data_IF_736130918718
#
_entry.id   IF_736130918718
#
_cell.length_a   1.000
_cell.length_b   1.000
_cell.length_c   1.000
_cell.angle_alpha   90.00
_cell.angle_beta   90.00
_cell.angle_gamma   90.00
#
_symmetry.space_group_name_H-M   'P 1'
#
loop_
_entity.id
_entity.type
_entity.pdbx_description
1 polymer ?
#
# COMPACT_ATOMS: atom_id res chain seq x y z
N UNK A 1 -24.27 -14.15 1.20
CA UNK A 1 -22.67 -14.02 1.53
C UNK A 1 -22.96 -13.17 2.79
N UNK A 2 -21.59 -13.47 3.90
CA UNK A 2 -21.24 -12.71 4.51
C UNK A 2 -19.91 -11.40 4.07
N UNK A 3 -19.81 -10.66 4.99
CA UNK A 3 -18.63 -9.61 4.19
C UNK A 3 -17.23 -10.50 3.69
N UNK A 4 -17.01 -11.34 4.15
CA UNK A 4 -15.81 -12.24 4.14
C UNK A 4 -15.82 -13.42 2.63
N UNK A 5 -17.11 -13.79 3.00
CA UNK A 5 -17.30 -14.60 1.81
C UNK A 5 -17.70 -14.31 0.92
N UNK A 6 -18.24 -12.86 0.87
CA UNK A 6 -18.51 -11.88 -0.75
C UNK A 6 -17.02 -11.53 -1.54
N UNK A 7 -16.01 -11.23 -0.43
CA UNK A 7 -14.97 -11.10 -0.67
C UNK A 7 -13.83 -11.66 -1.52
N UNK A 8 -14.55 -13.35 -0.60
CA UNK A 8 -12.94 -14.57 -1.20
C UNK A 8 -13.99 -14.89 -2.49
N UNK A 9 -15.28 -15.13 -2.71
CA UNK A 9 -15.87 -15.21 -4.00
C UNK A 9 -15.21 -14.10 -5.21
N UNK A 10 -14.83 -12.88 -4.67
CA UNK A 10 -14.44 -12.02 -5.79
C UNK A 10 -12.67 -12.47 -5.98
N UNK A 11 -11.89 -13.17 -4.36
CA UNK A 11 -10.83 -13.49 -4.81
C UNK A 11 -10.26 -14.67 -5.74
N UNK A 12 -11.24 -15.31 -5.57
CA UNK A 12 -11.22 -16.89 -6.33
C UNK A 12 -11.94 -16.52 -7.81
N UNK A 13 -12.07 -15.49 -8.15
CA UNK A 13 -12.36 -15.42 -9.69
C UNK A 13 -14.35 -15.08 -9.92
N UNK A 14 -14.92 -15.95 -8.66
CA UNK A 14 -16.23 -15.71 -8.71
C UNK A 14 -17.04 -14.62 -8.24
N UNK A 15 -18.24 -14.51 -8.54
CA UNK A 15 -19.26 -13.76 -8.84
C UNK A 15 -19.75 -13.14 -7.23
N UNK A 16 -19.58 -12.27 -6.99
CA UNK A 16 -19.87 -11.84 -5.31
C UNK A 16 -21.48 -11.40 -5.27
N UNK A 17 -21.85 -11.67 -4.41
CA UNK A 17 -23.88 -11.10 -4.27
C UNK A 17 -24.17 -9.68 -4.30
N UNK A 18 -22.77 -9.16 -4.03
CA UNK A 18 -22.42 -7.51 -4.20
C UNK A 18 -21.15 -6.82 -4.14
N UNK A 19 -21.50 -5.82 -4.81
CA UNK A 19 -19.67 -4.80 -4.70
C UNK A 19 -19.32 -4.69 -3.22
N UNK A 20 -17.91 -5.33 -2.97
CA UNK A 20 -16.94 -5.36 -2.02
C UNK A 20 -17.12 -3.70 -1.51
N UNK A 21 -17.23 -3.15 -0.30
CA UNK A 21 -17.09 -1.94 -0.05
C UNK A 21 -16.25 -1.62 0.63
N UNK A 22 -15.19 -0.84 -0.11
CA UNK A 22 -13.78 -0.59 0.01
C UNK A 22 -13.21 -1.33 0.80
N UNK A 23 -12.46 -1.10 2.37
CA UNK A 23 -12.16 -1.79 2.93
C UNK A 23 -12.39 -2.34 3.89
N UNK A 24 -14.22 -3.03 4.03
CA UNK A 24 -15.29 -3.68 4.99
C UNK A 24 -14.75 -4.83 5.00
N UNK A 25 -13.67 -6.08 4.08
CA UNK A 25 -13.25 -6.86 4.92
C UNK A 25 -12.44 -6.92 5.35
N UNK A 26 -11.51 -5.88 6.00
CA UNK A 26 -10.02 -6.02 5.95
C UNK A 26 -10.17 -5.06 7.97
N UNK A 27 -10.04 -6.07 8.98
CA UNK A 27 -10.25 -5.24 9.84
C UNK A 27 -8.49 -4.92 10.64
N UNK A 28 -7.53 -3.85 10.01
CA UNK A 28 -6.86 -3.73 10.57
C UNK A 28 -6.15 -3.54 11.78
N UNK A 29 -5.01 -4.21 12.25
CA UNK A 29 -4.28 -3.98 12.95
C UNK A 29 -2.97 -3.35 13.07
N UNK A 30 -3.57 -1.84 13.49
CA UNK A 30 -2.48 -0.86 13.42
C UNK A 30 -1.43 -0.04 14.49
N UNK A 31 -1.76 -1.10 15.79
CA UNK A 31 -1.08 -0.66 17.16
C UNK A 31 -0.21 -1.19 17.14
N UNK A 32 0.94 -1.85 16.38
CA UNK A 32 1.43 -2.55 16.51
C UNK A 32 3.16 -2.39 16.83
N UNK A 33 4.49 -2.85 17.10
CA UNK A 33 6.00 -1.56 17.46
C UNK A 33 6.28 -1.72 16.47
N UNK A 34 6.20 -2.18 15.05
CA UNK A 34 7.18 -2.06 14.17
C UNK A 34 6.58 -0.93 13.23
N UNK A 35 4.90 -0.80 13.14
CA UNK A 35 4.47 0.23 12.42
C UNK A 35 4.36 1.55 13.35
N UNK A 36 4.52 1.08 14.69
CA UNK A 36 4.68 2.45 15.22
C UNK A 36 6.30 3.29 15.07
N UNK A 37 7.33 2.21 14.98
CA UNK A 37 8.78 2.91 14.30
C UNK A 37 8.55 3.32 13.14
N UNK A 38 7.96 2.80 12.25
CA UNK A 38 7.18 2.93 10.46
C UNK A 38 7.11 4.45 11.03
N UNK A 39 6.42 4.60 11.73
CA UNK A 39 5.46 6.14 12.08
C UNK A 39 6.25 7.52 13.08
N UNK A 40 7.53 6.68 13.40
CA UNK A 40 8.08 7.82 13.82
C UNK A 40 8.67 9.16 13.39
N UNK A 41 9.01 10.09 14.36
CA UNK A 41 9.37 11.16 13.26
C UNK A 41 8.13 12.61 12.32
N UNK A 42 6.99 11.58 12.74
CA UNK A 42 5.56 12.31 12.06
C UNK A 42 4.91 12.91 13.10
N UNK A 43 5.43 14.45 13.31
CA UNK A 43 5.16 15.22 14.46
C UNK A 43 4.72 16.48 14.24
N UNK A 44 2.95 16.46 14.19
CA UNK A 44 2.75 18.30 13.32
C UNK A 44 3.47 19.56 13.97
N UNK A 45 3.63 20.46 13.01
CA UNK A 45 4.77 21.61 13.40
C UNK A 45 6.00 21.44 13.32
N UNK A 46 6.86 20.55 13.50
CA UNK A 46 8.35 20.58 13.42
C UNK A 46 8.35 19.59 12.55
N UNK A 47 9.74 19.55 12.00
CA UNK A 47 10.73 18.34 11.80
C UNK A 47 11.41 17.73 12.55
N UNK A 48 11.21 16.45 12.30
CA UNK A 48 11.71 15.19 13.28
C UNK A 48 12.42 14.12 12.77
N UNK A 49 13.31 13.12 12.63
CA UNK A 49 14.28 12.22 12.37
C UNK A 49 12.97 10.70 12.61
N UNK A 50 13.06 10.05 11.65
CA UNK A 50 12.29 8.89 11.50
C UNK A 50 13.68 7.75 12.26
N UNK A 51 13.11 6.49 12.40
CA UNK A 51 13.94 5.53 12.55
C UNK A 51 14.87 5.86 12.09
N UNK A 52 14.55 5.42 10.98
CA UNK A 52 16.17 5.39 9.56
C UNK A 52 16.81 6.96 9.69
N UNK A 53 16.73 7.71 10.50
CA UNK A 53 17.44 8.87 10.58
C UNK A 53 16.81 9.89 9.16
N UNK A 54 15.93 9.66 8.69
CA UNK A 54 15.17 10.37 7.35
C UNK A 54 14.75 11.65 8.18
N UNK A 55 13.99 12.55 7.63
CA UNK A 55 14.11 14.09 8.31
C UNK A 55 12.09 13.74 8.17
N UNK A 56 11.33 13.85 8.83
CA UNK A 56 9.87 14.02 8.57
C UNK A 56 9.50 15.19 8.73
N UNK A 57 8.96 16.12 8.06
CA UNK A 57 7.93 17.37 7.95
C UNK A 57 7.02 16.80 8.10
N UNK A 58 6.39 17.71 9.12
CA UNK A 58 4.67 18.22 9.02
C UNK A 58 4.74 19.50 9.28
N UNK A 59 4.11 19.55 8.57
CA UNK A 59 3.56 21.11 8.22
C UNK A 59 2.34 21.42 9.20
N UNK A 60 2.22 22.15 10.14
CA UNK A 60 0.41 22.60 10.76
C UNK A 60 -0.41 23.22 9.48
N UNK A 61 -1.77 21.96 9.24
CA UNK A 61 -2.72 22.50 8.68
C UNK A 61 -2.30 20.92 7.34
N UNK A 62 -1.18 20.54 7.09
CA UNK A 62 -1.12 19.11 6.74
C UNK A 62 -1.74 18.32 7.05
N UNK A 63 -2.44 17.00 5.99
CA UNK A 63 -2.98 15.83 6.50
C UNK A 63 -2.02 14.71 7.26
N UNK A 64 -0.85 14.98 7.25
CA UNK A 64 0.20 13.81 7.44
C UNK A 64 1.94 14.27 7.10
N UNK A 65 2.81 13.86 7.90
CA UNK A 65 4.29 14.21 8.16
C UNK A 65 4.80 13.36 7.08
N UNK A 66 5.47 14.07 5.90
CA UNK A 66 6.27 13.58 4.96
C UNK A 66 7.65 13.57 4.68
N UNK A 67 8.46 12.49 4.38
CA UNK A 67 10.02 12.67 4.05
C UNK A 67 10.05 13.80 3.56
N UNK A 68 11.36 14.81 4.03
CA UNK A 68 11.98 15.84 3.17
C UNK A 68 13.14 15.88 3.30
N UNK A 69 13.88 15.40 2.08
CA UNK A 69 14.85 14.93 2.08
C UNK A 69 15.94 16.25 0.94
N UNK A 70 16.64 16.51 0.93
CA UNK A 70 17.67 17.49 0.34
C UNK A 70 18.87 17.46 0.41
N UNK A 71 19.90 17.74 -0.56
CA UNK A 71 21.15 17.66 -0.85
C UNK A 71 22.06 17.78 0.91
N UNK A 72 21.63 18.96 1.59
CA UNK A 72 21.92 18.68 2.81
C UNK A 72 21.34 18.17 4.11
N UNK A 73 20.96 17.11 3.92
CA UNK A 73 19.63 16.32 5.37
C UNK A 73 19.89 14.61 4.67
N UNK A 74 20.43 13.96 3.50
CA UNK A 74 20.19 12.85 2.77
C UNK A 74 20.63 12.11 4.10
N UNK A 75 20.33 10.66 4.23
CA UNK A 75 20.91 9.91 4.96
C UNK A 75 22.04 9.02 4.16
N UNK A 76 21.91 8.64 3.06
CA UNK A 76 22.50 8.16 2.23
C UNK A 76 22.98 9.39 1.13
N UNK A 77 24.12 10.02 1.25
CA UNK A 77 24.50 11.15 0.16
C UNK A 77 25.18 10.82 -1.27
N UNK A 78 25.93 9.43 -0.80
CA UNK A 78 26.44 8.84 -1.86
C UNK A 78 25.93 7.07 -1.61
N UNK A 79 26.04 6.37 -2.73
CA UNK A 79 24.89 5.05 -2.95
C UNK A 79 26.33 4.26 -2.35
N UNK A 80 27.66 4.26 -3.00
CA UNK A 80 28.54 3.82 -3.40
C UNK A 80 29.45 3.42 -1.39
N UNK A 81 28.77 4.75 -0.85
CA UNK A 81 29.29 4.98 0.68
C UNK A 81 28.01 4.46 1.55
N UNK A 82 27.01 3.63 1.29
CA UNK A 82 25.68 3.44 1.86
C UNK A 82 25.99 2.60 3.06
N UNK A 83 26.67 1.59 3.18
CA UNK A 83 27.25 0.77 4.42
C UNK A 83 27.52 1.75 5.59
N UNK A 84 28.31 2.47 5.08
CA UNK A 84 28.23 3.51 6.37
C UNK A 84 27.57 4.54 7.26
N UNK A 85 27.15 5.13 6.01
CA UNK A 85 25.65 5.97 6.23
C UNK A 85 24.52 5.18 6.69
N UNK A 86 23.86 4.22 6.01
CA UNK A 86 22.06 3.55 5.56
C UNK A 86 22.33 2.12 7.25
N UNK A 87 21.76 2.78 8.43
CA UNK A 87 21.36 1.80 9.34
C UNK A 87 19.64 1.42 9.55
N UNK A 88 19.76 0.06 9.50
CA UNK A 88 17.96 -0.17 9.32
C UNK A 88 18.13 -0.60 10.94
N UNK A 89 16.28 -0.33 11.55
CA UNK A 89 16.68 0.28 12.95
C UNK A 89 15.92 -1.03 13.17
N UNK A 90 16.60 -1.30 14.43
CA UNK A 90 16.44 -2.87 15.09
C UNK A 90 14.64 -3.19 14.93
N UNK A 91 14.64 -4.76 14.82
CA UNK A 91 13.11 -5.62 14.78
C UNK A 91 12.84 -6.28 16.28
N UNK A 92 14.08 -5.97 16.82
CA UNK A 92 13.74 -6.82 18.39
C UNK A 92 13.06 -5.51 19.59
N UNK A 93 11.87 -5.92 19.05
CA UNK A 93 10.99 -5.87 20.33
C UNK A 93 10.75 -6.59 21.58
N UNK A 94 10.62 -6.41 22.69
CA UNK A 94 10.03 -6.92 24.07
C UNK A 94 8.76 -7.20 23.63
N UNK A 95 8.62 -8.67 23.95
CA UNK A 95 7.33 -9.64 23.73
C UNK A 95 5.91 -8.47 24.35
N UNK A 96 5.92 -7.70 25.63
CA UNK A 96 5.03 -7.29 26.01
C UNK A 96 4.27 -5.90 25.41
N UNK A 97 5.21 -5.44 24.46
CA UNK A 97 4.73 -4.23 23.18
C UNK A 97 4.68 -4.91 21.94
N UNK A 98 3.67 -6.09 22.06
CA UNK A 98 2.90 -6.90 21.11
C UNK A 98 1.34 -7.07 21.86
N UNK A 99 1.74 -7.27 22.99
CA UNK A 99 0.54 -7.57 23.32
C UNK A 99 -0.89 -6.67 23.60
N UNK A 100 -0.99 -5.90 22.83
CA UNK A 100 -2.09 -5.08 22.37
C UNK A 100 -2.18 -4.70 21.41
N UNK A 101 -1.57 -5.30 20.28
CA UNK A 101 -1.57 -5.87 18.88
C UNK A 101 -2.40 -7.07 18.54
N UNK A 102 -1.53 -8.27 19.14
CA UNK A 102 -2.05 -9.26 19.49
C UNK A 102 -3.60 -9.61 20.14
N UNK A 103 -4.03 -8.85 21.65
CA UNK A 103 -5.48 -8.63 21.60
C UNK A 103 -6.83 -8.05 20.54
N UNK A 104 -6.35 -7.09 19.72
CA UNK A 104 -6.84 -6.68 19.36
C UNK A 104 -7.17 -7.74 17.73
N UNK A 105 -5.93 -8.10 17.36
CA UNK A 105 -6.55 -9.33 16.44
C UNK A 105 -7.04 -10.56 16.95
N UNK A 106 -6.59 -10.83 18.03
CA UNK A 106 -7.61 -12.02 18.48
C UNK A 106 -9.29 -11.82 18.80
N UNK A 107 -9.52 -10.37 18.76
CA UNK A 107 -10.83 -10.21 19.27
C UNK A 107 -11.65 -9.65 17.61
N UNK A 108 -10.90 -9.74 16.43
CA UNK A 108 -12.00 -10.06 15.64
C UNK A 108 -12.62 -11.18 15.15
N UNK A 109 -13.78 -11.09 14.91
CA UNK A 109 -14.13 -12.40 14.06
C UNK A 109 -13.92 -12.38 12.74
N UNK A 110 -12.94 -13.54 12.93
CA UNK A 110 -12.72 -14.59 11.55
C UNK A 110 -13.45 -14.53 10.50
N UNK A 111 -14.49 -15.28 10.88
CA UNK A 111 -15.71 -15.31 10.32
C UNK A 111 -16.22 -14.51 9.22
N UNK A 112 -16.27 -12.96 9.92
CA UNK A 112 -16.39 -12.24 9.24
C UNK A 112 -15.66 -11.38 8.39
N UNK A 113 -14.45 -11.24 8.77
CA UNK A 113 -13.07 -10.24 8.65
C UNK A 113 -11.99 -11.00 8.48
N UNK A 114 -11.32 -10.22 7.94
CA UNK A 114 -9.58 -10.99 7.94
C UNK A 114 -8.79 -9.75 8.73
N UNK A 115 -8.16 -10.69 9.94
CA UNK A 115 -7.21 -9.66 10.18
C UNK A 115 -5.93 -9.30 9.52
N UNK A 116 -5.90 -8.08 9.36
CA UNK A 116 -4.48 -7.39 8.29
C UNK A 116 -4.02 -6.74 8.51
N UNK A 117 -2.49 -6.76 8.87
CA UNK A 117 -1.25 -5.88 9.26
C UNK A 117 -0.96 -5.16 7.65
N UNK A 118 -0.58 -4.26 8.25
CA UNK A 118 0.08 -2.85 7.15
C UNK A 118 1.38 -2.74 7.50
N UNK A 119 2.65 -3.02 6.45
CA UNK A 119 4.01 -2.92 5.83
C UNK A 119 4.12 -1.94 4.59
N UNK A 120 4.12 -0.51 5.70
CA UNK A 120 5.01 0.46 4.84
C UNK A 120 6.05 0.23 5.31
N UNK A 121 7.05 1.26 4.76
CA UNK A 121 7.45 1.67 4.09
C UNK A 121 7.87 0.68 2.50
N UNK A 122 7.72 0.51 1.22
CA UNK A 122 8.26 -0.48 0.35
C UNK A 122 10.17 0.24 -0.28
N UNK A 123 10.23 -0.95 -0.83
CA UNK A 123 11.76 -0.83 -1.66
C UNK A 123 12.27 0.35 -1.69
N UNK A 124 11.08 0.85 -2.97
CA UNK A 124 11.72 1.86 -3.96
C UNK A 124 11.42 3.51 -2.94
N UNK A 125 10.28 3.62 -2.58
CA UNK A 125 10.14 4.47 -1.66
C UNK A 125 11.26 4.73 -0.22
N UNK A 126 11.97 3.55 0.23
CA UNK A 126 12.93 3.70 1.14
C UNK A 126 13.83 4.03 0.69
N UNK A 127 14.33 4.15 -1.08
CA UNK A 127 15.53 5.00 -1.23
C UNK A 127 15.06 5.96 -1.42
N UNK A 128 13.94 6.44 -2.39
CA UNK A 128 14.35 7.70 -2.07
C UNK A 128 14.17 8.54 -1.17
N UNK A 129 13.38 7.75 -0.27
CA UNK A 129 13.56 8.40 1.48
C UNK A 129 14.61 8.60 2.26
N UNK A 130 15.45 7.71 1.81
CA UNK A 130 17.35 8.06 1.91
C UNK A 130 17.92 8.71 1.34
N UNK A 131 18.15 9.19 0.02
CA UNK A 131 18.75 9.58 -1.21
C UNK A 131 18.26 10.77 -1.35
N UNK A 132 17.30 11.08 -1.55
CA UNK A 132 16.15 11.64 -2.44
C UNK A 132 16.16 11.34 -3.88
N UNK A 133 15.12 11.49 -4.33
CA UNK A 133 14.11 10.77 -5.77
C UNK A 133 14.88 10.84 -6.83
N UNK A 134 15.45 12.01 -7.56
CA UNK A 134 16.02 12.43 -8.46
C UNK A 134 17.20 11.08 -8.18
N UNK A 135 18.60 11.32 -7.11
CA UNK A 135 19.12 10.43 -6.87
C UNK A 135 19.05 9.18 -6.85
N UNK A 136 18.21 8.81 -6.47
CA UNK A 136 17.90 6.96 -6.57
C UNK A 136 17.57 6.73 -7.77
N UNK A 137 16.66 7.64 -8.90
CA UNK A 137 16.49 7.01 -9.92
C UNK A 137 17.54 7.45 -10.85
N UNK A 138 18.53 8.13 -10.71
CA UNK A 138 19.91 8.02 -11.18
C UNK A 138 20.99 7.30 -11.11
N UNK A 139 20.53 7.10 -9.37
CA UNK A 139 21.76 5.45 -9.47
C UNK A 139 21.16 4.15 -9.60
N UNK A 140 20.15 4.21 -10.15
CA UNK A 140 19.71 2.67 -11.07
C UNK A 140 20.53 2.63 -12.26
N UNK A 141 21.25 3.70 -13.00
CA UNK A 141 21.60 3.53 -13.85
C UNK A 141 23.37 3.76 -14.17
N UNK A 142 23.84 4.83 -12.97
CA UNK A 142 24.81 4.94 -12.64
C UNK A 142 26.02 4.07 -11.61
N UNK A 143 25.20 3.70 -10.95
CA UNK A 143 25.51 2.41 -10.08
C UNK A 143 25.04 1.34 -9.46
N UNK A 144 24.51 0.61 -10.54
CA UNK A 144 23.56 -0.18 -10.03
C UNK A 144 24.02 -1.55 -9.32
N UNK A 145 25.00 -1.66 -9.30
CA UNK A 145 25.67 -2.88 -7.79
C UNK A 145 25.52 -2.12 -7.01
N UNK A 146 26.02 -0.83 -7.07
CA UNK A 146 25.76 -0.31 -5.27
C UNK A 146 24.15 -0.25 -4.86
N UNK A 147 23.30 -0.20 -5.87
CA UNK A 147 21.73 0.02 -5.61
C UNK A 147 21.49 -1.74 -5.38
N UNK A 148 21.65 -2.44 -5.96
CA UNK A 148 21.32 -3.93 -5.70
C UNK A 148 21.63 -4.27 -4.48
N UNK A 149 22.68 -3.88 -4.21
CA UNK A 149 23.04 -4.18 -2.41
C UNK A 149 22.43 -3.87 -1.63
N UNK A 150 22.21 -1.91 -2.05
CA UNK A 150 21.19 -1.29 -0.87
C UNK A 150 20.05 -1.93 -0.58
N UNK A 151 19.05 -2.50 -1.91
CA UNK A 151 18.19 -3.21 -2.21
C UNK A 151 17.89 -4.17 -1.45
N UNK A 152 18.91 -5.40 -1.77
CA UNK A 152 19.06 -6.73 -1.24
C UNK A 152 19.34 -6.25 0.68
N UNK A 153 19.85 -5.87 1.34
CA UNK A 153 20.08 -5.17 2.46
C UNK A 153 18.61 -4.60 3.03
N UNK A 154 17.88 -3.68 2.12
CA UNK A 154 16.72 -3.06 2.45
C UNK A 154 15.27 -4.65 2.94
N UNK A 155 15.75 -5.02 1.73
CA UNK A 155 14.77 -6.61 1.44
C UNK A 155 15.01 -7.33 2.75
N UNK A 156 16.48 -7.77 3.42
CA UNK A 156 16.21 -8.19 4.45
C UNK A 156 15.63 -7.89 5.57
N UNK A 157 15.56 -6.76 5.68
CA UNK A 157 14.72 -5.99 6.88
C UNK A 157 13.82 -6.62 6.45
N UNK A 158 12.67 -6.02 5.48
CA UNK A 158 11.83 -6.38 5.26
C UNK A 158 11.22 -7.74 5.30
N UNK A 159 11.98 -8.53 5.27
CA UNK A 159 12.15 -9.87 5.51
C UNK A 159 11.63 -10.15 6.45
N UNK A 160 12.08 -9.98 8.13
CA UNK A 160 12.47 -10.13 9.12
C UNK A 160 11.41 -9.84 9.73
N UNK A 161 10.82 -8.24 9.27
CA UNK A 161 9.51 -7.31 9.45
C UNK A 161 8.33 -8.32 9.03
N UNK A 162 7.96 -8.56 7.57
CA UNK A 162 7.11 -9.60 7.48
C UNK A 162 7.09 -10.59 8.46
N UNK A 163 8.20 -11.37 8.87
CA UNK A 163 8.04 -12.27 9.69
C UNK A 163 7.79 -12.33 11.27
N UNK A 164 8.17 -11.05 11.95
CA UNK A 164 7.45 -11.06 13.03
C UNK A 164 5.66 -10.86 12.68
N UNK A 165 5.37 -9.50 12.30
CA UNK A 165 4.05 -9.20 11.86
C UNK A 165 2.94 -10.55 11.65
N UNK A 166 3.77 -11.69 11.02
CA UNK A 166 2.48 -13.02 10.82
C UNK A 166 2.87 -13.46 11.94
N UNK A 167 4.25 -14.04 12.53
CA UNK A 167 4.52 -14.85 13.73
C UNK A 167 3.61 -14.30 15.33
N UNK A 168 3.71 -12.98 14.79
CA UNK A 168 2.91 -12.36 16.23
C UNK A 168 1.13 -12.27 15.98
N UNK A 169 0.76 -11.25 14.84
CA UNK A 169 -0.46 -10.88 14.63
C UNK A 169 -1.36 -11.92 14.25
N UNK A 170 -0.46 -13.29 13.09
CA UNK A 170 -1.15 -14.11 12.66
C UNK A 170 -2.03 -13.45 11.78
N UNK A 171 -2.09 -12.85 10.62
CA UNK A 171 -3.21 -12.42 10.16
C UNK A 171 -3.40 -12.81 8.78
N UNK A 172 -4.57 -12.84 8.24
CA UNK A 172 -4.75 -13.35 7.23
C UNK A 172 -4.65 -12.57 5.73
N UNK A 173 -4.47 -11.04 6.00
CA UNK A 173 -3.59 -10.54 4.60
C UNK A 173 -2.69 -9.33 5.20
N UNK A 174 -1.81 -9.08 4.53
CA UNK A 174 -0.93 -7.75 4.65
C UNK A 174 -1.04 -7.09 3.73
N UNK A 175 -1.41 -5.57 4.11
CA UNK A 175 -1.09 -4.68 2.96
C UNK A 175 0.56 -4.10 3.21
N UNK A 176 1.06 -4.40 1.78
CA UNK A 176 2.03 -3.77 1.50
C UNK A 176 2.28 -2.94 0.86
N UNK A 177 3.15 -1.86 1.01
CA UNK A 177 3.26 -0.11 0.34
C UNK A 177 4.58 0.26 0.03
N UNK A 178 4.22 -0.29 -1.29
CA UNK A 178 5.42 0.75 -2.08
C UNK A 178 4.58 1.56 -3.60
N UNK A 179 4.95 2.35 -3.63
CA UNK A 179 4.25 3.89 -4.75
C UNK A 179 5.20 3.76 -6.27
N UNK A 180 5.20 2.71 -7.65
CA UNK A 180 6.01 3.06 -8.77
C UNK A 180 5.88 3.61 -9.52
N UNK A 181 4.92 4.78 -9.55
CA UNK A 181 4.52 5.57 -10.20
C UNK A 181 4.16 6.53 -9.96
N UNK A 182 4.03 7.79 -11.24
CA UNK A 182 2.96 8.99 -11.03
C UNK A 182 1.40 8.46 -11.59
N UNK A 183 1.22 9.66 -11.72
CA UNK A 183 -0.56 9.27 -12.42
C UNK A 183 -0.93 8.76 -13.90
N UNK A 184 0.40 8.52 -14.34
CA UNK A 184 0.19 8.66 -15.69
C UNK A 184 1.32 7.66 -16.46
N UNK A 185 2.32 7.65 -15.67
CA UNK A 185 4.05 6.90 -15.69
C UNK A 185 4.09 5.91 -14.89
N UNK A 186 4.93 4.92 -15.14
CA UNK A 186 6.07 4.51 -13.64
C UNK A 186 7.23 5.57 -13.45
N UNK A 187 7.60 5.56 -12.43
CA UNK A 187 9.04 6.79 -12.15
C UNK A 187 10.21 6.10 -12.90
N UNK A 188 10.41 4.72 -13.43
CA UNK A 188 10.94 4.12 -13.97
C UNK A 188 10.82 3.23 -14.87
N UNK A 189 11.95 2.89 -15.90
CA UNK A 189 11.17 1.80 -17.15
C UNK A 189 10.84 0.41 -16.28
N UNK A 190 9.89 0.10 -17.12
CA UNK A 190 9.81 -1.70 -16.96
C UNK A 190 10.62 -2.54 -16.72
N UNK A 191 11.42 -2.24 -17.97
CA UNK A 191 13.05 -2.64 -17.53
C UNK A 191 13.51 -2.78 -16.10
N UNK A 192 14.03 -1.25 -16.20
CA UNK A 192 14.55 -0.97 -14.41
C UNK A 192 13.86 -1.82 -13.57
N UNK A 193 12.39 -1.36 -13.65
CA UNK A 193 11.47 -2.08 -12.44
C UNK A 193 11.67 -4.11 -12.44
N UNK A 194 11.64 -4.74 -13.56
CA UNK A 194 11.84 -5.67 -13.02
C UNK A 194 13.34 -6.49 -13.06
N UNK A 195 14.50 -5.49 -13.09
CA UNK A 195 16.06 -5.90 -12.63
C UNK A 195 15.81 -5.64 -11.27
N UNK A 196 15.60 -4.28 -10.46
CA UNK A 196 15.94 -3.93 -9.23
C UNK A 196 14.60 -4.43 -8.19
N UNK A 197 13.77 -4.36 -8.98
CA UNK A 197 12.29 -5.03 -7.54
C UNK A 197 11.68 -6.12 -7.84
N UNK A 198 11.42 -6.47 -9.03
CA UNK A 198 10.58 -7.24 -9.64
C UNK A 198 11.28 -8.94 -8.77
N UNK A 199 12.56 -9.34 -8.34
CA UNK A 199 12.98 -10.65 -8.07
C UNK A 199 12.56 -10.11 -5.93
N UNK A 200 13.13 -9.19 -5.86
CA UNK A 200 12.73 -8.91 -4.53
C UNK A 200 11.79 -8.72 -3.63
N UNK A 201 10.31 -8.53 -4.77
CA UNK A 201 9.10 -8.41 -4.13
C UNK A 201 8.74 -9.86 -4.22
N UNK A 202 9.37 -10.92 -5.52
CA UNK A 202 9.09 -12.11 -5.63
C UNK A 202 9.19 -12.90 -4.29
N UNK A 203 10.60 -12.45 -3.62
CA UNK A 203 11.06 -13.35 -2.53
C UNK A 203 9.83 -12.63 -1.68
N UNK A 204 9.88 -11.68 -1.34
CA UNK A 204 9.22 -10.93 -0.24
C UNK A 204 7.58 -11.34 -0.61
N UNK A 205 6.93 -11.91 -1.21
CA UNK A 205 5.65 -11.78 -1.43
C UNK A 205 5.16 -13.84 -1.46
N UNK A 206 6.44 -14.60 -2.24
CA UNK A 206 6.70 -16.00 -1.98
C UNK A 206 6.44 -16.19 -0.40
N UNK A 207 7.62 -15.63 0.17
CA UNK A 207 7.84 -16.33 1.78
C UNK A 207 6.46 -15.43 2.09
N UNK A 208 5.70 -14.51 2.23
CA UNK A 208 4.27 -14.39 3.05
C UNK A 208 3.28 -15.21 2.42
N UNK A 209 2.94 -15.69 1.04
CA UNK A 209 2.05 -16.54 0.62
C UNK A 209 2.52 -17.64 0.95
N UNK A 210 3.53 -18.46 1.06
CA UNK A 210 4.11 -19.78 1.69
C UNK A 210 3.62 -19.68 3.15
N UNK A 211 3.78 -18.18 4.05
CA UNK A 211 3.25 -18.36 5.37
C UNK A 211 1.13 -18.28 5.58
N UNK A 212 0.32 -18.66 3.99
CA UNK A 212 -1.08 -18.67 4.41
C UNK A 212 -1.51 -17.43 4.08
N UNK A 213 -0.69 -16.24 4.32
CA UNK A 213 -1.44 -14.80 4.29
C UNK A 213 -1.54 -14.18 2.87
N UNK A 214 -2.62 -13.39 2.98
CA UNK A 214 -3.17 -12.91 1.82
C UNK A 214 -1.85 -11.58 1.19
N UNK A 215 -1.57 -11.34 -0.24
CA UNK A 215 -0.62 -10.22 -0.23
C UNK A 215 -1.97 -8.90 -1.04
N UNK A 216 -1.63 -8.13 -0.51
CA UNK A 216 -2.74 -6.29 -0.73
C UNK A 216 -1.34 -5.53 -1.23
N UNK A 217 -0.88 -5.24 -2.53
CA UNK A 217 -0.28 -4.12 -2.98
C UNK A 217 -0.65 -3.10 -3.05
N UNK A 218 -0.60 -1.52 -2.43
CA UNK A 218 -0.89 -0.51 -2.34
C UNK A 218 0.20 -0.02 -3.20
N UNK A 219 -0.21 0.67 -4.77
CA UNK A 219 0.24 2.04 -5.29
C UNK A 219 -0.51 2.52 -5.67
N UNK A 220 -1.08 3.86 -5.42
CA UNK A 220 -1.67 4.97 -5.80
C UNK A 220 -0.91 5.50 -7.32
N UNK A 221 -0.30 4.47 -8.41
CA UNK A 221 0.22 5.27 -9.06
C UNK A 221 -0.15 4.32 -10.35
N UNK A 222 0.29 4.81 -11.74
CA UNK A 222 0.31 4.07 -12.87
C UNK A 222 1.15 2.92 -13.13
N UNK A 223 0.49 1.75 -12.63
CA UNK A 223 1.41 0.34 -13.38
C UNK A 223 1.01 -0.32 -13.97
N UNK A 224 -0.21 0.19 -14.80
CA UNK A 224 -0.09 -0.99 -15.84
C UNK A 224 0.57 -1.45 -16.86
N UNK A 225 1.46 -0.61 -17.48
CA UNK A 225 2.88 -1.49 -18.18
C UNK A 225 3.74 -2.57 -16.98
N UNK A 226 3.38 -3.04 -16.13
CA UNK A 226 3.65 -3.94 -15.23
C UNK A 226 2.95 -5.07 -14.40
N UNK A 227 1.43 -5.16 -14.79
CA UNK A 227 0.48 -5.77 -14.23
C UNK A 227 0.69 -6.87 -14.90
N UNK A 228 1.72 -7.26 -15.49
CA UNK A 228 1.35 -9.07 -15.37
C UNK A 228 2.74 -9.54 -14.55
N UNK A 229 3.85 -8.52 -14.52
CA UNK A 229 4.50 -8.80 -13.22
C UNK A 229 4.30 -8.76 -11.74
N UNK A 230 2.63 -8.06 -11.83
CA UNK A 230 2.64 -7.72 -10.47
C UNK A 230 1.78 -9.44 -10.26
N UNK A 231 1.03 -9.84 -11.26
CA UNK A 231 0.47 -11.18 -11.20
C UNK A 231 1.36 -12.20 -10.64
N UNK A 232 3.02 -11.96 -11.25
CA UNK A 232 3.51 -13.03 -11.00
C UNK A 232 4.49 -13.19 -9.75
N UNK A 233 4.29 -12.24 -9.32
CA UNK A 233 5.17 -11.81 -7.88
C UNK A 233 4.07 -12.14 -6.90
N UNK A 234 2.93 -12.59 -7.19
CA UNK A 234 2.06 -12.92 -6.12
C UNK A 234 1.07 -11.88 -5.65
N UNK A 235 0.90 -11.33 -6.24
CA UNK A 235 -0.40 -10.08 -5.19
C UNK A 235 -1.20 -10.39 -5.66
N UNK A 236 -2.67 -10.73 -5.03
CA UNK A 236 -3.48 -10.52 -5.05
C UNK A 236 -4.57 -9.58 -5.22
N UNK A 237 -4.56 -8.61 -4.31
CA UNK A 237 -4.80 -7.31 -4.51
C UNK A 237 -4.25 -6.32 -4.85
N UNK A 238 -4.80 -5.44 -6.00
CA UNK A 238 -3.83 -4.14 -6.51
C UNK A 238 -4.43 -3.07 -5.65
N UNK A 239 -4.47 -2.85 -4.35
CA UNK A 239 -5.19 -1.38 -3.87
C UNK A 239 -4.28 0.15 -4.23
N UNK A 240 -5.29 0.79 -4.32
CA UNK A 240 -4.86 2.34 -4.83
C UNK A 240 -4.75 2.21 -6.45
N UNK A 241 -5.70 1.14 -7.22
CA UNK A 241 -5.44 1.44 -8.82
C UNK A 241 -5.93 2.86 -9.35
N UNK A 242 -5.24 3.93 -9.51
CA UNK A 242 -5.57 4.82 -10.16
C UNK A 242 -7.27 4.99 -11.63
N UNK A 243 -7.71 5.48 -11.44
CA UNK A 243 -8.36 5.87 -13.36
C UNK A 243 -7.85 5.72 -14.29
N UNK A 244 -6.55 6.26 -14.44
CA UNK A 244 -5.60 6.11 -15.60
C UNK A 244 -4.91 4.97 -16.16
N UNK A 245 -4.89 3.89 -15.23
CA UNK A 245 -4.69 2.71 -15.33
C UNK A 245 -5.43 2.22 -16.51
N UNK A 246 -6.75 2.60 -17.02
CA UNK A 246 -8.04 1.88 -17.94
C UNK A 246 -8.79 0.89 -17.03
N UNK A 247 -8.53 0.34 -15.53
CA UNK A 247 -9.47 0.04 -14.82
C UNK A 247 -10.32 -1.46 -15.86
N UNK A 248 -11.27 -1.06 -16.49
CA UNK A 248 -11.47 -2.01 -17.18
C UNK A 248 -11.17 -2.93 -18.24
N UNK A 249 -10.20 -2.17 -19.07
CA UNK A 249 -9.39 -2.94 -19.97
C UNK A 249 -8.23 -3.69 -19.16
N UNK A 250 -7.57 -3.78 -17.56
CA UNK A 250 -6.99 -4.61 -17.19
C UNK A 250 -7.50 -5.51 -16.58
N UNK A 251 -9.04 -5.54 -16.00
CA UNK A 251 -9.63 -6.16 -15.42
C UNK A 251 -9.86 -7.71 -16.33
N UNK A 252 -10.43 -6.96 -17.98
CA UNK A 252 -10.20 -8.00 -18.98
C UNK A 252 -8.76 -8.97 -19.10
N UNK A 253 -7.79 -7.70 -19.04
CA UNK A 253 -6.75 -8.76 -19.32
C UNK A 253 -6.22 -9.33 -18.10
N UNK A 254 -6.73 -9.25 -16.74
CA UNK A 254 -6.16 -9.71 -15.57
C UNK A 254 -7.07 -11.32 -15.39
N UNK A 255 -8.54 -11.08 -15.97
CA UNK A 255 -9.15 -12.06 -16.13
C UNK A 255 -9.74 -12.97 -14.81
N UNK A 256 -9.44 -12.47 -13.57
CA UNK A 256 -9.91 -12.68 -12.34
C UNK A 256 -8.65 -13.42 -11.43
N UNK A 257 -7.09 -13.06 -12.42
CA UNK A 257 -6.23 -13.55 -11.88
C UNK A 257 -5.42 -12.49 -10.83
N UNK A 258 -5.91 -11.31 -10.60
CA UNK A 258 -5.41 -10.34 -9.74
C UNK A 258 -6.98 -10.03 -8.99
N UNK A 259 -7.62 -9.02 -7.83
CA UNK A 259 -7.93 -8.05 -8.19
C UNK A 259 -7.44 -6.65 -7.88
N UNK A 260 -8.39 -6.02 -8.54
CA UNK A 260 -8.67 -4.20 -8.54
C UNK A 260 -9.23 -3.68 -7.07
N UNK A 261 -8.38 -2.61 -6.43
CA UNK A 261 -8.93 -2.39 -5.22
C UNK A 261 -8.54 -0.71 -6.13
N UNK A 262 -9.51 0.50 -6.36
CA UNK A 262 -9.70 1.30 -6.08
C UNK A 262 -10.66 2.16 -7.00
N UNK A 263 -10.05 3.17 -7.83
CA UNK A 263 -11.23 3.42 -8.81
C UNK A 263 -11.93 4.99 -8.52
N UNK A 264 -12.32 5.31 -7.77
CA UNK A 264 -12.77 6.35 -6.99
C UNK A 264 -11.59 7.54 -6.62
N UNK A 265 -11.40 8.33 -7.56
CA UNK A 265 -10.59 9.46 -7.55
C UNK A 265 -10.68 10.12 -6.27
N UNK A 266 -9.46 10.13 -5.46
CA UNK A 266 -9.88 11.14 -4.70
C UNK A 266 -9.31 12.58 -4.36
N UNK A 267 -8.60 12.56 -5.72
CA UNK A 267 -8.00 13.92 -6.32
C UNK A 267 -9.15 15.11 -7.04
N UNK A 268 -10.47 14.48 -7.01
CA UNK A 268 -11.64 15.15 -7.42
C UNK A 268 -12.04 15.88 -6.54
N UNK A 269 -12.19 15.59 -4.69
CA UNK A 269 -13.05 15.53 -3.93
C UNK A 269 -12.75 15.71 -2.64
N UNK A 270 -11.15 15.20 -2.45
CA UNK A 270 -10.62 15.32 -1.10
C UNK A 270 -9.99 16.54 -0.93
N UNK A 271 -10.49 17.74 -0.65
CA UNK A 271 -9.99 19.11 -0.55
C UNK A 271 -10.89 19.51 0.74
N UNK A 272 -10.83 20.66 1.10
CA UNK A 272 -11.39 21.49 2.82
C UNK A 272 -13.19 21.67 2.13
N UNK A 273 -13.11 21.94 0.86
CA UNK A 273 -14.50 22.42 0.19
C UNK A 273 -15.53 21.20 -0.44
N UNK A 274 -14.92 20.40 -0.54
CA UNK A 274 -15.48 18.60 -1.48
C UNK A 274 -17.38 19.04 -0.98
N UNK A 275 -17.60 18.87 -1.80
CA UNK A 275 -19.05 18.56 -2.09
C UNK A 275 -19.44 17.08 -2.25
N UNK A 276 -20.33 16.46 -2.06
CA UNK A 276 -21.50 15.59 -1.42
C UNK A 276 -21.60 15.03 -2.87
N UNK A 277 -22.05 15.94 -3.41
CA UNK A 277 -22.76 15.32 -5.28
C UNK A 277 -22.09 15.41 -5.62
N UNK A 278 -20.58 15.51 -5.97
CA UNK A 278 -19.11 15.19 -6.44
C UNK A 278 -18.56 13.74 -6.12
N UNK A 279 -18.59 13.61 -4.62
CA UNK A 279 -18.20 12.12 -4.30
C UNK A 279 -19.08 11.51 -4.68
N UNK A 280 -20.82 11.41 -5.01
CA UNK A 280 -21.53 10.61 -5.18
C UNK A 280 -21.39 10.17 -6.88
N UNK A 281 -21.20 11.36 -7.52
CA UNK A 281 -20.82 11.07 -8.93
C UNK A 281 -20.19 10.64 -9.36
N UNK A 282 -18.67 11.09 -8.48
CA UNK A 282 -17.19 9.86 -8.99
C UNK A 282 -17.56 8.19 -8.20
N UNK A 283 -18.17 7.98 -7.37
CA UNK A 283 -18.49 6.70 -6.93
C UNK A 283 -19.08 5.92 -7.59
N UNK A 284 -20.56 6.50 -8.63
CA UNK A 284 -21.20 6.01 -9.50
C UNK A 284 -20.49 5.57 -10.67
N UNK A 285 -19.65 6.82 -11.34
CA UNK A 285 -18.76 6.64 -12.67
C UNK A 285 -17.85 5.44 -11.66
N UNK A 286 -16.61 5.02 -10.93
CA UNK A 286 -16.14 4.02 -10.77
C UNK A 286 -16.94 2.49 -10.99
N UNK A 287 -17.87 2.75 -9.90
CA UNK A 287 -18.45 1.61 -9.88
C UNK A 287 -19.25 1.12 -11.65
N UNK A 288 -19.78 1.67 -12.08
CA UNK A 288 -20.00 1.72 -13.28
C UNK A 288 -19.69 1.38 -14.56
N UNK A 289 -18.07 1.58 -14.31
CA UNK A 289 -17.04 1.35 -15.59
C UNK A 289 -17.22 -0.16 -15.41
N UNK A 290 -16.67 -0.77 -13.90
CA UNK A 290 -16.08 -1.79 -13.36
C UNK A 290 -16.75 -2.97 -13.46
N UNK A 291 -18.13 -3.02 -12.45
CA UNK A 291 -19.12 -3.65 -11.88
C UNK A 291 -19.40 -5.08 -12.48
N UNK A 292 -19.59 -4.84 -14.07
CA UNK A 292 -19.75 -5.96 -14.67
C UNK A 292 -18.99 -7.15 -14.96
N UNK A 293 -17.30 -6.88 -15.13
CA UNK A 293 -16.64 -7.68 -15.43
C UNK A 293 -15.88 -8.14 -14.39
N UNK A 294 -16.16 -8.05 -13.17
CA UNK A 294 -15.52 -8.89 -11.78
C UNK A 294 -14.34 -8.63 -11.85
N UNK A 295 -13.56 -9.47 -10.50
CA UNK A 295 -12.24 -8.86 -10.35
C UNK A 295 -12.25 -7.49 -9.40
N UNK A 296 -12.98 -6.45 -9.33
CA UNK A 296 -13.24 -4.86 -8.67
C UNK A 296 -13.33 -4.73 -7.50
N UNK A 297 -12.76 -4.43 -6.61
CA UNK A 297 -13.45 -3.31 -5.52
C UNK A 297 -12.95 -1.83 -5.69
N UNK A 298 -14.33 -0.91 -5.84
CA UNK A 298 -15.07 0.51 -5.73
C UNK A 298 -14.07 0.65 -4.63
N UNK A 299 -12.20 1.25 -4.48
CA UNK A 299 -12.57 2.30 -2.96
C UNK A 299 -11.76 3.40 -4.19
N UNK A 300 -11.72 4.42 -2.54
CA UNK A 300 -10.54 5.76 -2.84
C UNK A 300 -8.88 4.65 -2.79
N UNK A 301 -8.17 5.75 -3.85
CA UNK A 301 -6.94 5.33 -4.22
C UNK A 301 -6.07 5.41 -3.19
N UNK A 302 -6.22 6.37 -2.48
CA UNK A 302 -5.25 6.43 -1.27
C UNK A 302 -5.78 6.75 0.17
N UNK A 303 -5.53 6.41 1.15
CA UNK A 303 -5.69 6.87 2.65
C UNK A 303 -7.18 5.71 3.32
N UNK A 304 -6.69 5.90 4.62
CA UNK A 304 -7.78 5.11 5.63
C UNK A 304 -8.94 6.15 5.97
N UNK A 305 -9.80 6.26 6.52
CA UNK A 305 -10.81 6.99 7.22
C UNK A 305 -10.28 8.13 7.33
N UNK A 306 -9.25 8.09 8.30
CA UNK A 306 -8.70 9.52 9.33
C UNK A 306 -7.56 9.89 8.17
N UNK A 307 -7.33 9.80 7.55
CA UNK A 307 -6.43 10.47 6.52
C UNK A 307 -7.08 11.46 5.52
N UNK A 308 -7.99 11.19 4.86
CA UNK A 308 -9.00 12.55 4.12
C UNK A 308 -9.92 12.87 4.78
N UNK A 309 -10.61 13.58 4.00
CA UNK A 309 -11.12 14.83 4.65
C UNK A 309 -12.72 14.33 5.06
N UNK A 310 -13.12 14.55 6.28
CA UNK A 310 -13.80 14.32 7.87
C UNK A 310 -15.15 14.05 7.04
N UNK A 311 -16.20 12.74 6.59
CA UNK A 311 -17.19 12.61 5.83
C UNK A 311 -17.10 12.73 4.63
N UNK A 312 -15.81 12.59 3.44
CA UNK A 312 -15.51 11.95 2.70
C UNK A 312 -15.74 10.29 2.81
N UNK A 313 -15.27 9.39 3.72
CA UNK A 313 -15.07 8.11 3.42
C UNK A 313 -16.45 7.50 3.64
N UNK A 314 -17.53 7.77 4.46
CA UNK A 314 -18.62 7.61 5.07
C UNK A 314 -19.84 7.94 3.23
N UNK A 315 -19.70 9.09 3.05
CA UNK A 315 -19.95 9.06 2.16
C UNK A 315 -19.63 8.46 0.73
N UNK A 316 -18.71 7.56 0.58
CA UNK A 316 -17.83 6.94 -0.48
C UNK A 316 -18.95 5.36 -0.18
N UNK A 317 -19.19 5.40 1.49
CA UNK A 317 -19.58 3.95 2.22
C UNK A 317 -20.83 3.97 1.22
N UNK A 318 -21.66 5.17 2.09
CA UNK A 318 -23.24 4.74 1.55
C UNK A 318 -23.63 4.67 0.46
N UNK A 319 -22.94 5.56 -0.79
CA UNK A 319 -23.01 5.76 -2.22
C UNK A 319 -22.91 4.16 -2.82
N UNK A 320 -21.46 3.31 -2.63
CA UNK A 320 -21.56 1.97 -2.52
C UNK A 320 -22.67 0.98 -2.08
N UNK A 321 -23.55 1.60 -1.34
CA UNK A 321 -24.30 0.90 -0.48
C UNK A 321 -25.95 0.45 -1.43
N UNK A 322 -25.91 1.99 -1.61
CA UNK A 322 -26.76 2.57 -2.54
C UNK A 322 -26.83 1.44 -4.12
N UNK A 323 -25.46 1.49 -4.47
CA UNK A 323 -25.42 1.08 -5.88
C UNK A 323 -25.70 -0.56 -5.45
N UNK A 324 -25.43 -0.91 -4.20
CA UNK A 324 -25.84 -2.29 -3.97
C UNK A 324 -27.34 -3.15 -4.08
N UNK A 325 -28.07 -1.60 -3.76
CA UNK A 325 -29.60 -2.01 -3.89
C UNK A 325 -30.24 -1.65 -5.17
N UNK A 326 -29.59 -0.98 -6.02
CA UNK A 326 -30.39 -0.67 -7.28
C UNK A 326 -29.75 -1.89 -8.24
N UNK A 327 -29.58 -2.84 -8.06
CA UNK A 327 -29.51 -4.42 -8.87
C UNK A 327 -30.80 -5.28 -8.94
#
# INVERSE_FOLDING_TARGET
MNIKENYMALLNGEKPERLVNQYEPFAFVLNEPLLAQTMEGRIEGQDAKDAWGVTMRWKKGDHAGMPYVTDNNKVCPDVCDWRNTVKAPSLDFPEKTWQDAIRVAAAVDRNEYLVTGLMATGLFERCHFLMGFEDTLMNFLMEPEAMHELLDYLLDWRMEYAKQLIDHLQPDAILSHDDWGAKDRLFMSAETWREFFKPRYEKLYSYIRNRGVQVIHHADSYCANIIEDMVDIHIQVWQGVLPDNDIPKLQRQLNGRMVLMGGINGGVFDFPEWKEEEVRREVRRACNASKELGGFIPCITYGLPETIYPGVFEIIEDKINIINTEV
#
